data_IF_917510704270
#
_entry.id   IF_917510704270
#
_cell.length_a   1.000
_cell.length_b   1.000
_cell.length_c   1.000
_cell.angle_alpha   90.00
_cell.angle_beta   90.00
_cell.angle_gamma   90.00
#
_symmetry.space_group_name_H-M   'P 1'
#
loop_
_entity.id
_entity.type
_entity.pdbx_description
1 polymer ?
#
# COMPACT_ATOMS: atom_id res chain seq x y z
N UNK A 1 5.60 -13.17 -19.26
CA UNK A 1 6.18 -14.05 -17.86
C UNK A 1 4.53 -14.81 -17.50
N UNK A 2 4.69 -16.01 -17.19
CA UNK A 2 3.23 -16.70 -16.20
C UNK A 2 3.51 -16.59 -14.72
N UNK A 3 2.20 -15.67 -14.69
CA UNK A 3 2.34 -15.67 -12.79
C UNK A 3 1.14 -16.53 -12.29
N UNK A 4 0.99 -16.74 -11.06
CA UNK A 4 -0.16 -17.40 -10.49
C UNK A 4 -0.24 -16.31 -9.42
N UNK A 5 -1.01 -16.43 -8.52
CA UNK A 5 -1.63 -15.32 -7.38
C UNK A 5 -2.47 -16.48 -6.38
N UNK A 6 -2.39 -16.37 -5.23
CA UNK A 6 -2.84 -17.04 -3.97
C UNK A 6 -3.09 -15.34 -3.16
N UNK A 7 -4.73 -15.37 -2.80
CA UNK A 7 -4.65 -14.52 -1.65
C UNK A 7 -5.44 -14.91 -0.87
N UNK A 8 -5.46 -14.88 0.83
CA UNK A 8 -5.38 -14.95 2.04
C UNK A 8 -6.70 -13.69 2.57
N UNK A 9 -7.67 -14.17 2.60
CA UNK A 9 -8.55 -13.12 3.52
C UNK A 9 -8.87 -13.14 4.72
N UNK A 10 -7.92 -12.59 5.43
CA UNK A 10 -8.02 -12.77 7.37
C UNK A 10 -8.95 -11.53 7.75
N UNK A 11 -9.39 -12.04 8.60
CA UNK A 11 -10.11 -11.24 9.82
C UNK A 11 -9.39 -9.67 9.92
N UNK A 12 -7.79 -9.72 9.96
CA UNK A 12 -7.67 -8.36 10.65
C UNK A 12 -6.54 -7.97 8.76
N UNK A 13 -5.83 -8.82 8.18
CA UNK A 13 -5.13 -8.96 7.08
C UNK A 13 -5.60 -9.52 6.02
N UNK A 14 -5.65 -9.08 4.50
CA UNK A 14 -5.57 -9.20 3.41
C UNK A 14 -4.17 -9.57 2.77
N UNK A 15 -3.63 -10.88 2.61
CA UNK A 15 -2.64 -11.22 1.78
C UNK A 15 -2.52 -11.33 0.30
N UNK A 16 -1.93 -11.37 -0.27
CA UNK A 16 -1.66 -12.27 -1.63
C UNK A 16 -0.25 -12.20 -1.73
N UNK A 17 0.32 -13.29 -2.45
CA UNK A 17 1.45 -13.98 -2.85
C UNK A 17 1.11 -14.00 -4.05
N UNK A 18 2.38 -13.86 -4.91
CA UNK A 18 2.58 -13.87 -6.77
C UNK A 18 3.45 -14.71 -6.87
N UNK A 19 3.81 -16.25 -7.47
CA UNK A 19 4.56 -17.23 -8.20
C UNK A 19 5.15 -16.55 -9.17
N UNK A 20 6.06 -17.22 -10.20
CA UNK A 20 6.26 -17.37 -11.58
C UNK A 20 5.69 -18.73 -12.05
N UNK A 21 6.22 -19.08 -12.93
CA UNK A 21 6.10 -20.71 -13.08
C UNK A 21 7.01 -21.64 -12.49
N UNK A 22 8.48 -21.34 -12.30
CA UNK A 22 9.58 -22.27 -11.64
C UNK A 22 9.33 -21.77 -10.36
N UNK A 23 7.76 -21.35 -9.51
CA UNK A 23 7.59 -21.97 -8.28
C UNK A 23 7.75 -20.84 -7.24
N UNK A 24 9.03 -19.45 -7.95
CA UNK A 24 9.73 -18.16 -7.24
C UNK A 24 8.30 -17.73 -6.96
N UNK A 25 8.81 -17.18 -5.76
CA UNK A 25 7.72 -16.01 -5.47
C UNK A 25 8.45 -14.61 -5.80
N UNK A 26 7.66 -14.02 -6.51
CA UNK A 26 8.15 -12.87 -7.41
C UNK A 26 7.78 -11.38 -6.39
N UNK A 27 6.18 -11.54 -5.59
CA UNK A 27 5.81 -10.59 -5.10
C UNK A 27 4.99 -10.98 -3.94
N UNK A 28 4.75 -10.11 -3.24
CA UNK A 28 3.96 -10.04 -1.58
C UNK A 28 2.87 -8.30 -1.48
N UNK A 29 1.53 -8.99 -1.50
CA UNK A 29 1.20 -7.60 -0.88
C UNK A 29 0.48 -8.18 -0.03
N UNK A 30 0.16 -7.22 1.26
CA UNK A 30 -0.76 -7.05 2.32
C UNK A 30 -1.27 -5.83 2.36
N UNK A 31 -2.82 -5.61 3.04
CA UNK A 31 -3.90 -4.69 3.09
C UNK A 31 -4.37 -4.70 4.56
N UNK A 32 -4.62 -3.86 5.37
CA UNK A 32 -5.80 -4.16 6.35
C UNK A 32 -7.06 -5.16 5.67
N UNK A 33 -7.47 -5.84 6.13
CA UNK A 33 -8.69 -6.44 6.18
C UNK A 33 -10.14 -5.38 6.66
N UNK A 34 -10.59 -4.91 5.71
CA UNK A 34 -11.82 -4.00 5.23
C UNK A 34 -12.82 -4.38 6.09
N UNK A 35 -13.99 -3.57 5.95
CA UNK A 35 -15.28 -3.84 5.24
C UNK A 35 -15.67 -4.44 4.39
N UNK A 36 -15.09 -4.05 3.48
CA UNK A 36 -14.76 -4.50 1.97
C UNK A 36 -14.01 -5.19 1.45
N UNK A 37 -14.21 -7.21 1.77
CA UNK A 37 -13.33 -7.93 1.31
C UNK A 37 -12.71 -7.90 -0.46
N UNK A 38 -13.85 -7.58 -1.28
CA UNK A 38 -13.24 -7.52 -2.73
C UNK A 38 -12.32 -6.45 -2.66
N UNK A 39 -12.46 -5.34 -2.41
CA UNK A 39 -11.54 -4.11 -2.34
C UNK A 39 -10.18 -4.50 -1.63
N UNK A 40 -10.28 -5.02 -0.60
CA UNK A 40 -9.21 -5.74 0.05
C UNK A 40 -8.19 -6.72 -0.47
N UNK A 41 -8.83 -7.50 -1.53
CA UNK A 41 -8.55 -8.62 -2.02
C UNK A 41 -7.66 -8.06 -3.38
N UNK A 42 -8.34 -6.77 -4.47
CA UNK A 42 -7.88 -6.00 -5.75
C UNK A 42 -6.45 -5.62 -4.72
N UNK A 43 -6.71 -4.88 -3.49
CA UNK A 43 -5.33 -3.58 -3.23
C UNK A 43 -4.24 -5.06 -2.50
N UNK A 44 -4.29 -5.77 -1.64
CA UNK A 44 -3.60 -6.81 -1.73
C UNK A 44 -2.86 -7.51 -3.17
N UNK A 45 -3.44 -8.32 -4.03
CA UNK A 45 -3.11 -8.52 -5.14
C UNK A 45 -2.02 -7.25 -6.19
N UNK A 46 -3.20 -6.08 -5.76
CA UNK A 46 -1.77 -5.12 -6.96
C UNK A 46 -0.96 -4.61 -6.22
N UNK A 47 -0.71 -4.60 -4.47
CA UNK A 47 0.68 -4.77 -3.90
C UNK A 47 1.27 -6.17 -4.25
N UNK A 48 0.86 -6.80 -4.17
CA UNK A 48 1.82 -8.05 -4.73
C UNK A 48 2.87 -7.94 -6.44
N UNK A 49 2.02 -7.24 -7.15
CA UNK A 49 2.06 -6.64 -8.73
C UNK A 49 2.82 -5.65 -8.58
N UNK A 50 3.41 -4.77 -7.38
CA UNK A 50 4.28 -3.49 -7.14
C UNK A 50 4.84 -4.29 -6.86
N UNK A 51 5.20 -5.57 -5.70
CA UNK A 51 6.58 -5.66 -5.45
C UNK A 51 6.78 -6.77 -6.06
N UNK A 52 6.62 -7.82 -7.08
CA UNK A 52 6.51 -7.88 -8.63
C UNK A 52 7.90 -7.29 -9.33
N UNK A 53 6.90 -6.02 -9.24
CA UNK A 53 7.53 -5.25 -9.93
C UNK A 53 8.92 -4.53 -10.22
N UNK A 54 9.12 -4.34 -8.47
CA UNK A 54 10.34 -4.29 -8.02
C UNK A 54 11.42 -5.19 -7.86
N UNK A 55 10.94 -6.80 -7.53
CA UNK A 55 11.78 -7.74 -8.18
C UNK A 55 12.32 -7.89 -9.34
N UNK A 56 11.33 -7.71 -10.41
CA UNK A 56 11.89 -8.08 -11.35
C UNK A 56 12.97 -6.97 -12.09
N UNK A 57 13.10 -5.16 -11.56
CA UNK A 57 13.78 -4.56 -11.60
C UNK A 57 14.89 -4.70 -10.93
N UNK A 58 15.45 -4.88 -9.66
CA UNK A 58 16.01 -5.37 -9.03
C UNK A 58 16.59 -6.79 -9.59
N UNK A 59 16.52 -7.65 -10.24
CA UNK A 59 16.99 -8.33 -11.49
C UNK A 59 17.63 -7.76 -12.50
N UNK A 60 17.21 -7.29 -13.12
CA UNK A 60 17.39 -6.28 -14.02
C UNK A 60 18.47 -5.33 -13.96
N UNK A 61 18.74 -5.05 -12.94
CA UNK A 61 19.68 -3.73 -12.51
C UNK A 61 21.20 -4.38 -11.93
N UNK A 62 20.66 -5.66 -11.43
CA UNK A 62 22.00 -6.41 -10.83
C UNK A 62 22.55 -6.00 -9.47
N UNK A 63 23.48 -6.45 -9.21
CA UNK A 63 24.35 -6.33 -7.74
C UNK A 63 25.45 -5.10 -7.69
N UNK A 64 25.49 -4.35 -8.73
CA UNK A 64 26.19 -3.25 -9.20
C UNK A 64 26.31 -2.00 -7.47
N UNK A 65 27.20 -1.97 -6.38
CA UNK A 65 26.65 -0.96 -5.46
C UNK A 65 26.01 0.59 -5.77
N UNK A 66 26.64 0.80 -7.21
CA UNK A 66 25.93 2.31 -7.66
C UNK A 66 24.67 2.02 -7.99
N UNK A 67 23.80 0.78 -8.18
CA UNK A 67 22.64 0.82 -8.05
C UNK A 67 21.62 0.61 -7.01
N UNK A 68 22.76 0.28 -5.84
CA UNK A 68 21.94 0.01 -3.97
C UNK A 68 20.95 1.37 -4.18
N UNK A 69 21.86 2.07 -4.46
CA UNK A 69 21.73 3.85 -3.93
C UNK A 69 20.28 4.50 -4.92
N UNK A 70 20.26 3.48 -5.99
CA UNK A 70 19.24 4.24 -6.78
C UNK A 70 17.97 3.50 -6.51
N UNK A 71 17.94 2.34 -6.25
CA UNK A 71 17.23 0.91 -6.11
C UNK A 71 16.12 1.86 -4.83
N UNK A 72 17.19 2.52 -3.65
CA UNK A 72 16.35 2.70 -2.22
C UNK A 72 15.72 4.59 -2.41
N UNK A 73 16.46 4.71 -3.45
CA UNK A 73 16.04 6.30 -4.49
C UNK A 73 14.50 6.14 -4.48
N UNK A 74 14.55 5.18 -5.99
CA UNK A 74 13.27 4.90 -6.50
C UNK A 74 12.27 4.11 -5.63
N UNK A 75 12.41 3.09 -4.90
CA UNK A 75 10.89 2.29 -4.30
C UNK A 75 11.05 3.53 -3.33
N UNK A 76 11.45 4.71 -2.54
CA UNK A 76 11.52 5.59 -1.66
C UNK A 76 10.01 6.85 -2.16
N UNK A 77 11.07 7.24 -3.34
CA UNK A 77 9.92 7.95 -4.20
C UNK A 77 8.78 7.31 -4.85
N UNK A 78 8.59 6.57 -4.95
CA UNK A 78 7.71 5.54 -5.49
C UNK A 78 6.31 5.40 -4.06
N UNK A 79 6.94 5.09 -3.33
CA UNK A 79 6.23 5.06 -1.93
C UNK A 79 5.90 6.49 -1.33
N UNK A 80 6.53 7.38 -1.62
CA UNK A 80 6.04 8.51 -1.34
C UNK A 80 4.82 9.28 -2.65
N UNK A 81 4.80 9.16 -3.58
CA UNK A 81 4.05 9.21 -4.65
C UNK A 81 2.60 8.36 -4.49
N UNK A 82 2.34 7.16 -3.84
CA UNK A 82 1.38 6.71 -3.36
C UNK A 82 0.81 7.45 -2.17
N UNK A 83 1.62 7.65 -1.27
CA UNK A 83 1.34 8.57 0.16
C UNK A 83 0.58 9.90 -0.42
N UNK A 84 1.23 10.36 -1.30
CA UNK A 84 0.64 11.88 -2.11
C UNK A 84 -0.76 11.74 -2.36
N UNK A 85 -0.78 10.39 -3.39
CA UNK A 85 -2.36 9.66 -4.09
C UNK A 85 -3.22 10.01 -3.41
N UNK A 86 -2.94 8.93 -1.77
CA UNK A 86 -3.58 8.59 -0.32
C UNK A 86 -4.55 9.82 0.11
N UNK A 87 -3.07 11.23 0.07
CA UNK A 87 -3.30 12.28 0.95
C UNK A 87 -4.45 13.05 0.24
N UNK A 88 -3.75 13.43 -1.01
CA UNK A 88 -4.58 13.94 -2.29
C UNK A 88 -6.34 13.68 -1.62
N UNK A 89 -6.57 11.73 -1.83
CA UNK A 89 -8.24 11.66 -1.70
C UNK A 89 -8.70 11.61 -0.62
N UNK A 90 -8.04 11.32 0.38
CA UNK A 90 -7.79 12.13 2.12
C UNK A 90 -8.41 13.80 2.21
N UNK A 91 -7.55 14.75 1.31
CA UNK A 91 -8.16 16.48 1.19
C UNK A 91 -9.37 16.13 0.62
N UNK A 92 -9.77 15.62 -0.11
CA UNK A 92 -11.29 15.76 -0.98
C UNK A 92 -12.20 15.69 0.03
N UNK A 93 -11.96 14.18 0.49
CA UNK A 93 -13.03 13.89 1.26
C UNK A 93 -12.89 14.91 2.57
N UNK A 94 -11.92 15.12 3.23
CA UNK A 94 -12.37 15.35 4.75
C UNK A 94 -12.59 16.79 4.43
N UNK A 95 -12.14 17.41 3.70
CA UNK A 95 -12.91 18.76 3.32
C UNK A 95 -14.60 19.16 2.59
N UNK A 96 -14.59 17.88 1.97
CA UNK A 96 -15.96 17.75 1.78
C UNK A 96 -16.92 17.56 3.07
N UNK A 97 -16.52 16.40 4.20
CA UNK A 97 -17.11 16.13 5.40
C UNK A 97 -17.20 17.09 6.53
N UNK A 98 -15.95 18.50 6.46
CA UNK A 98 -15.87 19.38 6.87
C UNK A 98 -16.97 20.86 6.52
N UNK A 99 -17.73 20.47 5.60
CA UNK A 99 -18.42 21.71 4.75
C UNK A 99 -20.19 20.68 5.22
N UNK A 100 -20.28 19.59 5.49
CA UNK A 100 -21.30 18.98 5.99
C UNK A 100 -22.21 20.00 6.79
N UNK A 101 -23.49 20.15 6.92
CA UNK A 101 -24.43 20.87 7.18
C UNK A 101 -24.29 20.64 8.98
N UNK A 102 -24.17 19.16 9.48
CA UNK A 102 -23.87 19.17 10.88
C UNK A 102 -22.69 19.54 11.23
N UNK A 103 -22.01 20.43 10.60
CA UNK A 103 -21.01 21.04 11.02
C UNK A 103 -20.93 22.82 11.28
N UNK A 104 -22.51 23.15 10.71
CA UNK A 104 -22.50 24.28 9.82
C UNK A 104 -22.05 25.10 10.92
N UNK A 105 -22.26 25.53 12.43
CA UNK A 105 -22.10 26.37 13.20
C UNK A 105 -20.46 26.52 13.58
N UNK A 106 -19.66 25.80 12.98
CA UNK A 106 -17.87 26.08 13.07
C UNK A 106 -17.16 25.51 11.74
N UNK A 107 -17.82 25.56 10.49
CA UNK A 107 -17.85 24.89 9.31
C UNK A 107 -16.43 26.03 9.22
N UNK A 108 -17.04 26.75 9.04
CA UNK A 108 -15.43 28.19 8.78
C UNK A 108 -14.07 27.68 9.10
N UNK A 109 -14.04 28.03 10.86
CA UNK A 109 -12.98 27.34 11.49
C UNK A 109 -12.36 26.00 10.73
N UNK A 110 -13.32 25.31 11.27
CA UNK A 110 -13.19 23.86 11.20
C UNK A 110 -12.63 23.91 9.72
N UNK A 111 -13.05 23.71 8.40
CA UNK A 111 -12.18 23.62 7.07
C UNK A 111 -11.09 24.16 6.89
N UNK A 112 -10.26 25.47 7.59
CA UNK A 112 -9.24 26.12 7.64
C UNK A 112 -8.54 24.94 8.75
N UNK A 113 -8.97 24.51 9.45
CA UNK A 113 -7.97 23.86 10.45
C UNK A 113 -7.68 22.38 9.98
N UNK A 114 -9.11 21.99 8.97
CA UNK A 114 -8.38 20.65 8.15
C UNK A 114 -7.40 21.00 7.07
N UNK A 115 -7.65 21.72 6.36
CA UNK A 115 -6.99 22.12 5.24
C UNK A 115 -5.23 22.47 5.99
N UNK A 116 -5.14 23.01 6.84
CA UNK A 116 -4.21 23.44 7.30
C UNK A 116 -2.98 22.16 7.87
N UNK A 117 -3.60 21.27 8.89
CA UNK A 117 -3.23 19.99 8.88
C UNK A 117 -2.98 19.15 7.75
N UNK A 118 -3.45 19.08 6.63
CA UNK A 118 -3.60 18.42 5.33
C UNK A 118 -2.01 19.06 4.62
N UNK A 119 -2.37 20.03 4.71
CA UNK A 119 -1.01 20.62 3.96
C UNK A 119 0.23 20.58 4.52
N UNK A 120 0.57 20.55 5.51
CA UNK A 120 1.17 20.05 6.90
C UNK A 120 1.94 18.66 6.57
N UNK A 121 0.90 17.69 6.71
CA UNK A 121 0.92 16.45 6.29
C UNK A 121 1.75 16.17 5.03
N UNK A 122 1.22 17.11 4.28
CA UNK A 122 1.94 17.26 2.71
C UNK A 122 3.30 17.16 2.76
N UNK A 123 3.76 18.29 3.46
CA UNK A 123 4.78 19.24 3.61
C UNK A 123 5.96 18.44 3.77
N UNK A 124 5.24 17.69 5.24
CA UNK A 124 5.89 16.42 5.64
C UNK A 124 6.51 15.28 4.84
N UNK A 125 5.25 14.98 3.86
CA UNK A 125 5.60 13.71 3.06
C UNK A 125 6.96 14.36 1.63
N UNK A 126 6.78 15.86 1.42
CA UNK A 126 7.68 16.19 0.25
C UNK A 126 8.96 16.58 0.96
N UNK A 127 9.05 16.84 1.85
CA UNK A 127 9.90 17.41 2.61
C UNK A 127 10.62 16.61 3.90
N UNK A 128 11.02 15.18 4.12
CA UNK A 128 11.21 14.19 5.28
C UNK A 128 12.38 15.11 6.20
N UNK A 129 11.88 15.39 7.21
CA UNK A 129 13.14 16.28 8.03
C UNK A 129 14.21 15.21 8.17
N UNK A 130 15.73 15.50 7.95
CA UNK A 130 16.54 15.15 8.33
C UNK A 130 17.10 14.52 9.66
N UNK A 131 16.31 14.88 10.49
CA UNK A 131 16.78 14.45 11.98
C UNK A 131 16.09 13.00 12.24
N UNK A 132 15.67 12.45 11.40
CA UNK A 132 15.33 10.78 11.54
C UNK A 132 16.10 10.04 11.38
N UNK A 133 17.53 10.60 11.97
CA UNK A 133 18.65 9.99 11.92
C UNK A 133 19.04 8.54 13.03
N UNK A 134 17.62 8.41 13.97
CA UNK A 134 17.86 7.71 14.71
C UNK A 134 17.23 5.68 14.32
N UNK A 135 17.32 4.98 14.85
CA UNK A 135 17.08 3.73 14.70
C UNK A 135 15.68 3.41 13.99
N UNK A 136 15.31 3.07 12.86
CA UNK A 136 14.37 2.90 12.39
C UNK A 136 13.18 2.41 13.27
N UNK A 137 12.44 3.26 13.71
CA UNK A 137 11.14 3.15 14.47
C UNK A 137 10.21 2.68 13.25
N UNK A 138 9.80 1.27 13.92
CA UNK A 138 8.90 0.90 12.98
C UNK A 138 7.97 1.56 12.75
N UNK A 139 7.40 2.38 11.76
CA UNK A 139 6.37 2.91 11.52
C UNK A 139 5.67 1.61 10.46
N UNK A 140 4.29 2.24 10.80
CA UNK A 140 3.37 1.42 9.76
C UNK A 140 3.50 1.16 8.35
N UNK A 141 3.30 0.51 7.47
CA UNK A 141 3.41 0.60 5.73
C UNK A 141 2.01 1.37 5.69
N UNK A 142 0.99 0.88 6.42
CA UNK A 142 -0.31 1.42 6.30
C UNK A 142 -0.31 3.17 6.18
N UNK A 143 -1.05 3.27 5.18
CA UNK A 143 -1.16 4.81 4.82
C UNK A 143 -1.98 5.47 6.04
N UNK A 144 -3.29 4.57 6.28
CA UNK A 144 -4.07 4.60 7.71
C UNK A 144 -3.32 5.24 9.18
N UNK A 145 -2.07 4.22 9.45
CA UNK A 145 -1.86 4.15 10.51
C UNK A 145 -0.70 5.59 10.54
N UNK A 146 -0.17 5.91 9.74
CA UNK A 146 0.91 6.93 9.09
C UNK A 146 0.08 8.22 9.29
N UNK A 147 -1.06 7.97 8.78
CA UNK A 147 -2.02 9.30 8.43
C UNK A 147 -2.81 9.56 9.68
N UNK A 148 -3.21 8.86 11.29
CA UNK A 148 -3.93 8.83 12.06
C UNK A 148 -2.61 9.61 13.03
N UNK A 149 -1.58 8.88 13.07
CA UNK A 149 -0.48 9.41 13.66
C UNK A 149 -0.14 10.80 13.62
N UNK A 150 0.20 10.82 12.14
CA UNK A 150 0.41 12.40 12.19
C UNK A 150 -0.58 13.55 12.29
N UNK A 151 -2.11 13.34 11.79
CA UNK A 151 -3.26 13.99 12.04
C UNK A 151 -3.85 14.63 13.16
N UNK A 152 -3.68 13.41 14.12
CA UNK A 152 -4.01 13.25 15.69
C UNK A 152 -2.47 14.42 16.26
N UNK A 153 -1.69 14.15 16.24
CA UNK A 153 -0.35 15.04 16.72
C UNK A 153 -0.93 16.71 16.21
N UNK A 154 -0.77 17.17 15.04
CA UNK A 154 -1.37 18.26 14.56
C UNK A 154 -2.51 18.56 14.84
N UNK A 155 -3.66 17.65 14.79
CA UNK A 155 -5.15 18.53 15.94
C UNK A 155 -5.08 18.82 16.86
N UNK A 156 -4.07 18.38 17.72
CA UNK A 156 -3.80 18.97 18.94
C UNK A 156 -3.18 19.66 19.30
N UNK A 157 -2.63 20.85 18.30
CA UNK A 157 -1.56 21.74 17.98
C UNK A 157 -2.76 22.79 17.75
N UNK A 158 -3.70 22.46 16.73
CA UNK A 158 -4.21 23.14 16.00
C UNK A 158 -5.73 23.67 16.61
N UNK A 159 -6.39 23.33 17.81
CA UNK A 159 -7.71 22.80 18.06
C UNK A 159 -7.52 24.47 19.36
N UNK A 160 -8.72 24.55 19.65
CA UNK A 160 -8.78 25.98 20.34
C UNK A 160 -10.58 26.17 20.59
N UNK A 161 -11.02 27.04 21.53
CA UNK A 161 -12.28 26.84 22.29
C UNK A 161 -13.43 26.63 20.82
N UNK A 162 -13.11 27.20 19.74
CA UNK A 162 -14.63 26.92 18.48
C UNK A 162 -14.05 25.65 18.14
N UNK A 163 -13.18 24.81 17.47
CA UNK A 163 -12.85 23.81 17.21
C UNK A 163 -12.31 23.13 17.75
N UNK A 164 -12.60 22.26 18.37
CA UNK A 164 -11.84 20.92 19.16
C UNK A 164 -11.19 19.88 19.02
N UNK A 165 -10.58 19.30 19.38
CA UNK A 165 -9.72 17.89 19.20
C UNK A 165 -10.63 17.38 18.15
N UNK A 166 -11.82 16.90 19.04
CA UNK A 166 -13.01 15.75 19.09
C UNK A 166 -13.58 16.12 17.34
N UNK A 167 -13.91 17.32 17.45
CA UNK A 167 -14.39 18.04 15.95
C UNK A 167 -13.14 17.22 14.84
N UNK A 168 -11.95 17.48 15.18
CA UNK A 168 -10.90 17.11 13.72
C UNK A 168 -10.88 15.74 13.74
N UNK A 169 -11.24 15.06 14.93
CA UNK A 169 -10.69 13.96 14.58
C UNK A 169 -12.13 12.98 14.19
N UNK A 170 -12.88 13.45 14.32
CA UNK A 170 -14.43 13.27 14.03
C UNK A 170 -14.20 13.01 11.97
N UNK A 171 -13.60 14.26 11.90
CA UNK A 171 -13.52 14.53 10.38
C UNK A 171 -12.57 13.20 9.59
N UNK A 172 -11.21 13.58 10.88
CA UNK A 172 -10.74 12.17 9.97
C UNK A 172 -11.10 10.52 10.04
N UNK A 173 -11.60 10.38 11.18
CA UNK A 173 -12.52 9.04 11.15
C UNK A 173 -13.50 8.67 9.83
N UNK A 174 -14.42 9.62 9.59
CA UNK A 174 -15.31 9.36 8.41
C UNK A 174 -14.29 8.98 7.07
N UNK A 175 -13.02 10.38 7.34
CA UNK A 175 -12.42 10.89 5.95
C UNK A 175 -11.71 9.57 5.92
N UNK A 176 -11.14 8.75 6.72
CA UNK A 176 -10.53 7.75 6.33
C UNK A 176 -10.83 6.53 5.99
N UNK A 177 -12.26 6.19 6.25
CA UNK A 177 -12.55 5.05 6.31
C UNK A 177 -13.08 4.71 4.63
N UNK A 178 -13.87 6.40 4.43
CA UNK A 178 -13.97 6.54 2.98
C UNK A 178 -12.50 6.50 1.85
N UNK A 179 -11.86 6.94 2.03
CA UNK A 179 -10.05 6.79 1.32
C UNK A 179 -10.13 5.36 1.22
N UNK A 180 -10.01 4.54 2.21
CA UNK A 180 -10.12 3.31 2.77
C UNK A 180 -11.24 2.13 1.63
N UNK A 181 -11.98 2.96 1.80
CA UNK A 181 -13.08 2.41 0.70
C UNK A 181 -13.20 2.78 -0.74
N UNK A 182 -12.02 3.39 -1.44
CA UNK A 182 -11.94 3.98 -2.60
C UNK A 182 -10.75 3.75 -3.36
N UNK A 183 -11.24 3.02 -4.72
CA UNK A 183 -9.83 2.54 -5.47
C UNK A 183 -9.04 3.74 -6.27
N UNK A 184 -7.94 3.82 -5.61
CA UNK A 184 -6.96 4.65 -5.95
C UNK A 184 -6.08 3.62 -7.04
N UNK A 185 -5.43 4.72 -8.15
CA UNK A 185 -3.87 4.51 -9.20
C UNK A 185 -3.07 4.21 -8.20
N UNK A 186 -2.54 3.05 -7.44
CA UNK A 186 -1.37 2.85 -6.98
C UNK A 186 -0.46 2.10 -7.42
N UNK A 187 -0.78 1.60 -8.28
CA UNK A 187 -0.19 0.21 -9.33
C UNK A 187 1.18 1.13 -9.84
N UNK A 188 2.03 0.37 -9.94
CA UNK A 188 3.35 0.63 -10.98
C UNK A 188 3.60 1.43 -11.66
N UNK A 189 2.69 1.33 -12.85
CA UNK A 189 2.38 1.99 -14.13
C UNK A 189 2.19 3.18 -13.53
N UNK A 190 0.97 3.62 -12.87
CA UNK A 190 0.10 5.52 -12.61
C UNK A 190 1.30 5.98 -11.57
N UNK A 191 2.42 5.44 -10.62
CA UNK A 191 3.33 6.15 -10.26
C UNK A 191 5.04 5.95 -10.18
N UNK A 192 5.21 5.22 -10.94
CA UNK A 192 6.50 4.92 -11.62
C UNK A 192 7.40 6.11 -12.30
N UNK A 193 6.65 6.90 -13.05
CA UNK A 193 7.04 7.55 -14.03
C UNK A 193 7.88 8.95 -13.17
N UNK A 194 6.95 9.34 -12.41
CA UNK A 194 7.49 10.69 -11.70
C UNK A 194 8.65 9.73 -10.71
N UNK A 195 8.45 8.77 -9.66
CA UNK A 195 9.49 8.18 -9.14
C UNK A 195 10.86 7.96 -9.43
N UNK A 196 10.65 7.46 -11.13
CA UNK A 196 12.20 7.80 -11.17
C UNK A 196 13.03 8.87 -11.96
N UNK A 197 11.76 9.77 -12.15
CA UNK A 197 12.12 11.26 -12.56
C UNK A 197 13.08 11.88 -11.18
N UNK A 198 12.28 11.39 -10.37
CA UNK A 198 12.92 12.12 -8.69
C UNK A 198 14.26 11.15 -8.28
N UNK A 199 14.06 9.57 -8.62
CA UNK A 199 15.00 9.28 -8.07
C UNK A 199 16.56 9.38 -8.73
N UNK A 200 16.49 9.92 -9.97
CA UNK A 200 17.37 10.24 -11.22
C UNK A 200 18.37 11.72 -10.82
N UNK A 201 17.71 12.21 -10.30
CA UNK A 201 17.82 13.70 -9.99
C UNK A 201 19.33 14.07 -9.29
N UNK A 202 19.88 14.84 -9.67
CA UNK A 202 21.92 14.17 -9.23
C UNK A 202 22.36 13.24 -9.35
N UNK A 203 22.31 12.36 -9.67
CA UNK A 203 22.85 11.03 -10.58
C UNK A 203 23.73 11.62 -11.56
N UNK A 204 24.47 10.60 -11.26
CA UNK A 204 25.11 10.62 -12.95
C UNK A 204 24.24 10.38 -13.97
N UNK A 205 24.91 10.79 -15.35
CA UNK A 205 24.03 10.98 -16.58
C UNK A 205 23.73 9.07 -17.14
N UNK A 206 24.67 8.52 -17.00
CA UNK A 206 24.38 7.56 -17.64
C UNK A 206 23.70 6.12 -16.51
N UNK A 207 24.39 6.46 -15.38
CA UNK A 207 23.63 5.84 -14.43
C UNK A 207 22.30 5.72 -14.03
N UNK A 208 21.82 7.43 -14.52
CA UNK A 208 20.11 7.71 -14.82
C UNK A 208 19.58 7.42 -16.02
N UNK A 209 20.21 6.93 -17.11
CA UNK A 209 20.06 6.26 -18.19
C UNK A 209 19.57 4.89 -18.04
N UNK A 210 20.35 4.27 -17.19
CA UNK A 210 20.63 2.82 -16.68
C UNK A 210 19.44 2.84 -16.29
N UNK A 211 19.36 3.47 -15.27
CA UNK A 211 18.06 3.44 -13.90
C UNK A 211 16.82 3.45 -15.05
N UNK A 212 16.36 4.40 -15.75
CA UNK A 212 14.91 4.40 -16.82
C UNK A 212 14.80 3.63 -17.71
N UNK A 213 15.97 3.12 -18.24
CA UNK A 213 15.63 1.78 -19.18
C UNK A 213 15.75 0.66 -18.46
N UNK A 214 15.92 0.09 -17.57
CA UNK A 214 15.46 -1.20 -16.48
C UNK A 214 14.24 -1.02 -15.82
N UNK A 215 13.97 0.26 -15.59
CA UNK A 215 12.32 0.43 -15.51
C UNK A 215 11.25 0.23 -16.57
N UNK A 216 11.69 0.91 -17.92
CA UNK A 216 10.68 0.47 -18.78
C UNK A 216 10.32 -0.69 -19.19
N UNK A 217 11.73 -1.41 -19.18
CA UNK A 217 11.70 -2.59 -19.53
C UNK A 217 11.20 -3.95 -18.81
N UNK A 218 11.06 -3.36 -17.43
CA UNK A 218 10.42 -4.01 -15.89
C UNK A 218 9.18 -3.91 -16.50
N UNK A 219 8.59 -2.70 -16.39
CA UNK A 219 7.00 -2.26 -16.71
C UNK A 219 6.73 -2.97 -17.80
N UNK A 220 7.49 -3.36 -18.86
CA UNK A 220 6.81 -3.78 -19.98
C UNK A 220 6.91 -5.20 -20.33
N UNK A 221 7.54 -5.79 -18.79
CA UNK A 221 7.41 -7.73 -18.89
C UNK A 221 5.83 -7.97 -19.00
N UNK A 222 5.00 -8.81 -19.55
CA UNK A 222 3.47 -8.66 -19.62
C UNK A 222 3.47 -9.85 -18.27
N UNK A 223 2.72 -9.64 -16.85
CA UNK A 223 2.11 -10.40 -16.05
C UNK A 223 1.12 -11.18 -16.53
N UNK A 224 1.37 -12.12 -17.18
CA UNK A 224 0.00 -13.03 -17.80
C UNK A 224 -0.63 -13.86 -16.71
N UNK A 225 -1.56 -13.14 -15.94
CA UNK A 225 -2.03 -14.07 -14.88
C UNK A 225 -2.78 -15.37 -15.34
N UNK A 226 -2.44 -16.82 -14.83
CA UNK A 226 -3.02 -17.60 -15.18
C UNK A 226 -3.88 -18.34 -14.21
N UNK A 227 -3.90 -18.20 -13.37
CA UNK A 227 -4.67 -18.46 -11.87
C UNK A 227 -4.76 -17.38 -10.65
N UNK A 228 -5.74 -17.09 -9.91
CA UNK A 228 -5.74 -16.69 -9.42
C UNK A 228 -6.94 -17.72 -7.71
N UNK A 229 -6.17 -17.91 -6.88
CA UNK A 229 -6.78 -18.69 -5.75
C UNK A 229 -6.86 -17.68 -4.82
N UNK A 230 -8.42 -17.82 -3.99
CA UNK A 230 -8.78 -17.16 -3.01
C UNK A 230 -8.60 -18.05 -1.93
N UNK A 231 -8.50 -17.66 -0.52
CA UNK A 231 -8.36 -18.48 0.73
C UNK A 231 -9.34 -17.99 2.17
N UNK A 232 -9.43 -17.99 2.55
CA UNK A 232 -9.47 -17.15 4.06
C UNK A 232 -10.89 -17.45 4.66
N UNK A 233 -11.17 -16.70 5.66
CA UNK A 233 -12.22 -16.79 6.35
C UNK A 233 -13.63 -16.22 6.04
N UNK A 234 -13.22 -14.91 5.18
CA UNK A 234 -14.37 -14.40 4.31
C UNK A 234 -14.43 -14.53 2.79
N UNK A 235 -13.93 -16.05 2.41
CA UNK A 235 -13.57 -16.34 0.95
C UNK A 235 -14.75 -16.46 0.24
N UNK A 236 -16.14 -17.20 0.34
CA UNK A 236 -17.14 -16.71 -0.17
C UNK A 236 -17.43 -15.58 -0.69
N UNK A 237 -17.05 -14.40 -0.56
CA UNK A 237 -17.21 -13.02 -0.83
C UNK A 237 -16.47 -12.36 -1.71
N UNK A 238 -15.71 -13.17 -1.63
CA UNK A 238 -14.48 -12.56 -3.27
C UNK A 238 -14.88 -12.67 -4.64
N UNK A 239 -14.54 -12.10 -5.21
CA UNK A 239 -15.32 -12.04 -7.06
C UNK A 239 -14.46 -13.21 -7.51
N UNK A 240 -14.33 -14.10 -7.40
CA UNK A 240 -13.48 -15.54 -7.78
C UNK A 240 -14.55 -16.43 -8.47
N UNK A 241 -14.17 -17.34 -9.29
CA UNK A 241 -15.01 -18.54 -9.63
C UNK A 241 -15.07 -19.43 -8.74
N UNK A 242 -15.84 -19.98 -8.27
CA UNK A 242 -16.36 -21.10 -7.44
C UNK A 242 -15.36 -21.93 -7.60
N UNK A 243 -15.08 -22.72 -8.66
CA UNK A 243 -13.34 -23.35 -8.76
C UNK A 243 -12.46 -22.37 -8.65
N UNK A 244 -12.24 -21.58 -7.85
CA UNK A 244 -11.01 -21.41 -7.85
C UNK A 244 -10.85 -20.70 -5.87
N UNK A 245 -11.83 -20.72 -5.04
CA UNK A 245 -12.19 -21.06 -3.51
C UNK A 245 -11.85 -21.96 -3.58
N UNK A 246 -10.78 -22.11 -2.18
CA UNK A 246 -10.24 -23.00 -1.83
C UNK A 246 -10.68 -22.50 0.12
N UNK A 247 -10.66 -23.74 0.62
CA UNK A 247 -10.50 -23.60 2.11
C UNK A 247 -9.30 -23.27 2.81
N UNK A 248 -8.87 -22.36 3.56
CA UNK A 248 -7.66 -22.29 4.32
C UNK A 248 -7.06 -23.44 4.55
N UNK A 249 -7.78 -24.54 5.15
CA UNK A 249 -7.40 -25.81 5.45
C UNK A 249 -6.50 -26.21 4.22
N UNK A 250 -7.64 -26.31 3.69
CA UNK A 250 -6.99 -27.08 2.20
C UNK A 250 -5.61 -26.48 1.51
N UNK A 251 -5.37 -25.28 1.70
CA UNK A 251 -4.22 -24.31 0.65
C UNK A 251 -3.18 -24.87 1.99
N UNK A 252 -3.75 -24.65 3.34
CA UNK A 252 -2.33 -24.75 4.09
C UNK A 252 -1.67 -26.37 4.08
N UNK A 253 -2.39 -27.37 4.62
CA UNK A 253 -2.45 -28.52 3.93
C UNK A 253 -1.63 -28.92 2.54
N UNK A 254 -1.96 -28.45 1.46
CA UNK A 254 -1.13 -28.71 0.59
C UNK A 254 0.19 -27.64 0.12
N UNK A 255 0.11 -26.61 0.68
CA UNK A 255 1.20 -25.79 0.99
C UNK A 255 2.19 -26.60 1.45
N UNK A 256 2.34 -27.03 2.61
CA UNK A 256 2.83 -27.66 4.03
C UNK A 256 3.54 -29.38 3.09
N UNK A 257 3.00 -29.85 2.45
CA UNK A 257 2.80 -31.13 2.16
C UNK A 257 4.13 -30.79 0.96
N UNK A 258 3.54 -29.41 -0.51
CA UNK A 258 4.36 -28.97 -1.40
C UNK A 258 5.72 -28.50 -1.15
N UNK A 259 5.76 -27.67 0.11
CA UNK A 259 7.05 -27.04 0.74
C UNK A 259 8.00 -27.61 1.54
N UNK A 260 7.23 -29.19 1.94
CA UNK A 260 8.08 -30.12 3.08
C UNK A 260 7.11 -31.54 2.17
N UNK A 261 7.79 -31.91 1.55
CA UNK A 261 7.27 -33.24 1.05
C UNK A 261 7.08 -34.42 1.87
N UNK A 262 7.99 -34.73 3.21
CA UNK A 262 7.44 -35.62 4.28
C UNK A 262 6.28 -35.11 5.12
N UNK A 263 5.96 -34.03 5.14
CA UNK A 263 5.26 -33.40 6.15
C UNK A 263 3.84 -35.08 6.26
N UNK A 264 4.13 -35.36 7.24
CA UNK A 264 2.96 -36.06 8.10
C UNK A 264 1.22 -35.26 9.05
N UNK A 265 1.79 -34.19 9.25
CA UNK A 265 0.57 -33.65 10.04
C UNK A 265 1.50 -32.13 10.00
N UNK A 266 0.01 -31.63 9.79
CA UNK A 266 -0.46 -29.87 9.87
C UNK A 266 -0.81 -29.87 11.01
N UNK A 267 -0.33 -28.78 12.01
CA UNK A 267 -1.27 -28.00 12.96
C UNK A 267 -1.58 -26.49 12.79
N UNK A 268 -2.36 -26.13 12.49
CA UNK A 268 -2.43 -25.19 12.41
C UNK A 268 -3.48 -24.20 13.49
N UNK A 269 -3.16 -23.72 14.31
CA UNK A 269 -3.81 -22.91 15.70
C UNK A 269 -4.19 -21.45 14.87
N UNK A 270 -5.50 -21.43 14.39
CA UNK A 270 -6.05 -20.50 14.19
C UNK A 270 -6.71 -19.97 15.55
N UNK A 271 -7.37 -18.62 15.33
CA UNK A 271 -8.58 -18.03 16.12
C UNK A 271 -9.70 -18.92 16.33
N UNK A 272 -9.87 -19.82 15.20
CA UNK A 272 -11.33 -20.50 15.01
C UNK A 272 -10.99 -21.78 16.37
#
# INVERSE_FOLDING_TARGET
>A
MKVFIGIDLGSTTTKAVMIDDDEQVLGRGITNSRSNYELAAAIARDEARVSARFALLDRELGDAPELARFRTRLAKAFRRRQSLTQLAAFRDIALDEAKADRVAAIREPLTDKVASIIDEMRHKIEKPSLMEGGAPVKTSDFFRDRAAADYSKLAEQVQDERVRFDDLMGIFDKAILRVENTELDLTFAGNVGDAITEATKGLDAALGERGRAAVEKTADIPLDVRCVIGTGYGRQTLPFPREDIRSEILCHGLGAHHQFPHTRTVLDIGGQ
#
